data_IF_617389331372
#
_entry.id   IF_617389331372
#
_cell.length_a   1.000
_cell.length_b   1.000
_cell.length_c   1.000
_cell.angle_alpha   90.00
_cell.angle_beta   90.00
_cell.angle_gamma   90.00
#
_symmetry.space_group_name_H-M   'P 1'
#
loop_
_entity.id
_entity.type
_entity.pdbx_description
1 polymer ?
#
# COMPACT_ATOMS: atom_id res chain seq x y z
N UNK A 1 -9.24 12.71 -27.16
CA UNK A 1 -9.68 14.22 -26.87
C UNK A 1 -8.76 15.36 -27.87
N UNK A 2 -8.85 16.54 -27.83
CA UNK A 2 -7.93 17.33 -28.89
C UNK A 2 -7.07 17.72 -28.31
N UNK A 3 -5.85 18.26 -28.94
CA UNK A 3 -4.77 18.43 -28.49
C UNK A 3 -4.42 19.82 -27.89
N UNK A 4 -5.74 21.20 -27.62
CA UNK A 4 -6.15 21.96 -27.23
C UNK A 4 -6.31 21.43 -25.57
N UNK A 5 -7.35 20.39 -25.51
CA UNK A 5 -8.23 20.23 -24.29
C UNK A 5 -7.14 19.27 -23.60
N UNK A 6 -5.81 18.49 -24.12
CA UNK A 6 -4.63 18.38 -23.30
C UNK A 6 -3.95 19.19 -22.79
N UNK A 7 -3.71 19.64 -23.79
CA UNK A 7 -3.00 21.42 -23.22
C UNK A 7 -3.50 22.47 -21.57
N UNK A 8 -4.66 22.23 -22.02
CA UNK A 8 -5.54 22.63 -20.98
C UNK A 8 -5.40 22.13 -19.34
N UNK A 9 -5.75 20.81 -19.85
CA UNK A 9 -5.42 19.65 -18.56
C UNK A 9 -3.92 19.36 -18.08
N UNK A 10 -3.05 20.04 -18.56
CA UNK A 10 -1.53 19.91 -18.33
C UNK A 10 -1.44 21.39 -17.68
N UNK A 11 -1.57 22.24 -18.07
CA UNK A 11 -1.84 23.67 -17.45
C UNK A 11 -2.24 23.68 -16.11
N UNK A 12 -3.80 23.13 -16.22
CA UNK A 12 -4.43 22.69 -14.66
C UNK A 12 -3.90 21.81 -13.84
N UNK A 13 -3.00 20.90 -14.83
CA UNK A 13 -1.95 19.82 -13.32
C UNK A 13 -1.01 20.42 -12.57
N UNK A 14 -0.47 21.86 -13.53
CA UNK A 14 0.97 22.77 -13.24
C UNK A 14 -0.05 23.70 -11.91
N UNK A 15 -0.94 23.80 -12.54
CA UNK A 15 -1.57 25.06 -11.30
C UNK A 15 -1.57 24.38 -10.17
N UNK A 16 -2.31 23.63 -10.07
CA UNK A 16 -2.92 22.48 -8.90
C UNK A 16 -1.60 22.26 -8.27
N UNK A 17 -0.48 22.05 -8.71
CA UNK A 17 1.33 21.75 -8.40
C UNK A 17 1.39 23.13 -7.30
N UNK A 18 1.31 24.43 -8.05
CA UNK A 18 1.89 25.94 -7.33
C UNK A 18 0.73 25.96 -6.01
N UNK A 19 -0.30 25.47 -6.56
CA UNK A 19 -1.30 26.17 -5.24
C UNK A 19 -1.13 25.03 -3.98
N UNK A 20 -0.63 23.68 -4.41
CA UNK A 20 -0.25 23.19 -3.26
C UNK A 20 1.03 23.16 -2.97
N UNK A 21 2.09 23.86 -3.33
CA UNK A 21 3.29 24.40 -2.93
C UNK A 21 3.16 25.49 -1.72
N UNK A 22 2.51 26.79 -2.25
CA UNK A 22 1.87 27.61 -1.81
C UNK A 22 0.90 27.63 -0.53
N UNK A 23 0.22 26.62 -0.41
CA UNK A 23 -0.84 26.16 0.63
C UNK A 23 0.29 25.25 1.44
N UNK A 24 0.96 24.38 1.22
CA UNK A 24 1.89 23.73 2.51
C UNK A 24 2.98 24.55 2.63
N UNK A 25 3.58 26.10 2.11
CA UNK A 25 5.01 26.74 3.18
C UNK A 25 3.51 27.92 3.65
N UNK A 26 2.70 28.07 3.09
CA UNK A 26 1.66 29.11 4.19
C UNK A 26 1.32 28.10 5.84
N UNK A 27 0.92 26.84 5.48
CA UNK A 27 0.94 25.80 6.65
C UNK A 27 2.05 26.11 7.43
N UNK A 28 3.41 26.09 6.83
CA UNK A 28 4.37 25.84 7.86
C UNK A 28 4.57 27.34 8.38
N UNK A 29 4.09 28.30 7.82
CA UNK A 29 4.62 29.81 8.44
C UNK A 29 3.55 30.36 9.50
N UNK A 30 2.44 29.61 9.12
CA UNK A 30 1.41 30.06 10.07
C UNK A 30 1.62 29.14 11.61
N UNK A 31 1.99 27.88 11.07
CA UNK A 31 2.34 26.49 12.34
C UNK A 31 3.63 27.58 13.17
N UNK A 32 4.42 28.49 12.73
CA UNK A 32 5.38 28.94 13.65
C UNK A 32 4.98 30.17 14.11
N UNK A 33 4.19 30.49 14.29
CA UNK A 33 3.13 31.78 14.89
C UNK A 33 2.89 31.27 16.19
N UNK A 34 2.94 32.25 17.20
CA UNK A 34 2.86 31.69 19.08
C UNK A 34 1.46 31.68 18.96
N UNK A 35 0.63 31.90 18.06
CA UNK A 35 -1.05 32.46 18.32
C UNK A 35 -1.38 31.02 18.51
N UNK A 36 -2.68 31.34 19.23
CA UNK A 36 -3.64 29.83 19.70
C UNK A 36 -4.19 29.41 19.05
N UNK A 37 -4.63 30.09 17.59
CA UNK A 37 -5.43 29.53 16.25
C UNK A 37 -4.93 29.27 15.58
N UNK A 38 -3.32 29.25 15.34
CA UNK A 38 -2.26 29.25 14.29
C UNK A 38 -2.38 27.63 14.05
N UNK A 39 -2.05 27.13 14.79
CA UNK A 39 -2.61 25.32 14.62
C UNK A 39 -3.76 25.30 14.02
N UNK A 40 -4.59 25.37 14.26
CA UNK A 40 -5.93 25.22 13.52
C UNK A 40 -6.11 25.87 12.12
N UNK A 41 -5.73 27.11 11.92
CA UNK A 41 -5.57 27.38 10.76
C UNK A 41 -4.36 26.63 9.29
N UNK A 42 -2.93 26.54 10.40
CA UNK A 42 -2.11 25.65 9.86
C UNK A 42 -2.88 24.17 9.15
N UNK A 43 -3.63 23.57 10.25
CA UNK A 43 -4.30 22.34 9.50
C UNK A 43 -5.16 21.98 8.63
N UNK A 44 -6.14 23.60 8.68
CA UNK A 44 -6.95 23.55 7.48
C UNK A 44 -6.03 24.08 5.98
N UNK A 45 -5.13 24.73 5.85
CA UNK A 45 -4.40 24.95 4.96
C UNK A 45 -3.56 23.76 4.32
N UNK A 46 -3.47 22.80 5.61
CA UNK A 46 -2.86 21.27 5.33
C UNK A 46 -3.29 20.56 4.28
N UNK A 47 -5.01 20.34 4.50
CA UNK A 47 -6.18 19.40 4.22
C UNK A 47 -6.24 20.47 3.20
N UNK A 48 -6.97 21.58 2.41
CA UNK A 48 -6.88 22.03 1.20
C UNK A 48 -5.31 21.80 0.37
N UNK A 49 -4.43 21.76 1.04
CA UNK A 49 -3.08 21.18 0.32
C UNK A 49 -3.44 19.46 -0.36
N UNK A 50 -3.68 18.84 0.43
CA UNK A 50 -4.19 17.78 0.04
C UNK A 50 -5.11 17.33 -1.09
N UNK A 51 -6.50 18.29 -0.93
CA UNK A 51 -7.33 18.24 -1.85
C UNK A 51 -6.34 18.87 -3.37
N UNK A 52 -5.90 19.89 -3.40
CA UNK A 52 -5.19 20.65 -4.49
C UNK A 52 -4.37 18.88 -5.01
N UNK A 53 -4.13 18.09 -4.03
CA UNK A 53 -2.92 17.18 -4.73
C UNK A 53 -4.13 16.34 -5.15
N UNK A 54 -5.03 15.62 -4.82
CA UNK A 54 -6.18 14.60 -5.13
C UNK A 54 -6.63 15.25 -6.39
N UNK A 55 -6.95 16.64 -6.68
CA UNK A 55 -7.53 16.69 -7.69
C UNK A 55 -6.62 17.23 -9.31
N UNK A 56 -4.93 17.72 -8.63
CA UNK A 56 -3.87 17.21 -9.41
C UNK A 56 -3.74 15.79 -10.17
N UNK A 57 -3.93 14.43 -9.04
CA UNK A 57 -3.88 13.58 -9.70
C UNK A 57 -5.28 12.74 -10.88
N UNK A 58 -6.39 13.61 -10.14
CA UNK A 58 -7.39 12.72 -10.88
C UNK A 58 -7.42 13.90 -12.20
N UNK A 59 -6.86 14.87 -12.23
CA UNK A 59 -6.66 15.30 -13.55
C UNK A 59 -5.19 14.57 -14.47
N UNK A 60 -3.88 14.38 -14.10
CA UNK A 60 -2.94 13.57 -14.54
C UNK A 60 -3.53 12.26 -15.09
N UNK A 61 -4.52 11.84 -13.83
CA UNK A 61 -5.25 10.36 -14.64
C UNK A 61 -5.96 10.63 -15.94
N UNK A 62 -6.87 11.37 -15.83
CA UNK A 62 -7.47 11.80 -16.83
C UNK A 62 -6.64 11.88 -18.12
N UNK A 63 -5.46 13.02 -18.02
CA UNK A 63 -4.28 12.84 -19.02
C UNK A 63 -4.13 11.40 -19.55
N UNK A 64 -3.30 10.57 -19.00
CA UNK A 64 -2.96 9.36 -19.32
C UNK A 64 -4.15 8.36 -19.77
N UNK A 65 -5.26 8.26 -19.16
CA UNK A 65 -6.13 7.34 -19.63
C UNK A 65 -6.78 7.60 -21.37
N UNK A 66 -6.50 8.64 -22.28
CA UNK A 66 -6.95 9.44 -23.07
C UNK A 66 -6.28 8.10 -24.51
N UNK A 67 -5.26 7.48 -23.93
CA UNK A 67 -4.65 6.21 -25.06
C UNK A 67 -4.96 5.20 -24.53
N UNK A 68 -6.05 4.28 -24.45
CA UNK A 68 -6.35 3.15 -24.43
C UNK A 68 -8.01 3.03 -25.12
N UNK A 69 -8.28 2.91 -26.34
CA UNK A 69 -9.00 2.25 -26.77
C UNK A 69 -8.64 0.65 -26.43
N UNK A 70 -9.61 0.02 -25.86
CA UNK A 70 -9.32 -1.47 -25.31
C UNK A 70 -8.33 -2.35 -26.59
N UNK A 71 -7.52 -3.13 -26.53
CA UNK A 71 -7.07 -3.84 -27.20
C UNK A 71 -5.72 -4.46 -26.67
N UNK A 72 -6.01 -5.57 -26.57
CA UNK A 72 -4.65 -6.44 -25.79
C UNK A 72 -3.53 -6.53 -26.44
N UNK A 73 -2.48 -6.61 -26.13
CA UNK A 73 -1.02 -7.92 -26.40
C UNK A 73 0.19 -7.05 -25.78
N UNK A 74 0.26 -7.97 -25.45
CA UNK A 74 1.88 -8.27 -25.40
C UNK A 74 3.33 -7.27 -26.01
N UNK A 75 4.06 -7.17 -24.80
CA UNK A 75 5.62 -7.08 -24.93
C UNK A 75 6.33 -5.74 -25.34
N UNK A 76 7.05 -5.12 -24.86
CA UNK A 76 8.41 -5.38 -24.60
C UNK A 76 9.01 -4.27 -23.42
N UNK A 77 10.01 -5.56 -22.69
CA UNK A 77 11.11 -4.72 -22.42
C UNK A 77 12.39 -3.88 -23.01
N UNK A 78 12.29 -2.60 -22.39
CA UNK A 78 13.23 -1.92 -22.64
C UNK A 78 14.67 -2.11 -21.71
N UNK A 79 16.16 -2.17 -22.15
CA UNK A 79 17.08 -2.17 -21.65
C UNK A 79 17.72 -0.76 -21.30
N UNK A 80 18.02 -1.11 -19.85
CA UNK A 80 18.80 0.27 -19.68
C UNK A 80 20.56 0.53 -20.02
N UNK A 81 20.87 1.57 -20.44
CA UNK A 81 22.39 1.60 -20.73
C UNK A 81 23.20 1.99 -20.03
N UNK A 82 24.60 2.02 -19.82
CA UNK A 82 25.69 2.05 -18.97
C UNK A 82 25.81 3.68 -18.20
N UNK A 83 25.61 4.08 -17.12
CA UNK A 83 26.25 5.41 -16.72
C UNK A 83 27.15 4.88 -15.72
N UNK A 84 28.45 5.51 -16.10
CA UNK A 84 29.67 6.06 -15.22
C UNK A 84 29.57 5.78 -14.12
N UNK A 85 30.87 5.23 -14.06
CA UNK A 85 31.63 5.14 -12.47
C UNK A 85 32.47 6.62 -12.15
N UNK A 86 32.08 6.84 -11.01
CA UNK A 86 33.26 7.83 -10.44
C UNK A 86 33.28 7.31 -9.38
N UNK A 87 34.45 6.79 -8.48
CA UNK A 87 35.09 6.55 -7.56
C UNK A 87 35.39 7.83 -6.49
N UNK A 88 34.48 7.43 -5.23
CA UNK A 88 34.62 8.35 -4.17
C UNK A 88 34.88 7.14 -2.64
N UNK A 89 36.52 6.84 -2.53
CA UNK A 89 36.62 6.05 -1.40
C UNK A 89 36.62 6.65 -0.15
N UNK A 90 35.34 6.41 0.18
CA UNK A 90 34.30 6.60 2.05
C UNK A 90 34.79 5.02 1.84
N UNK A 91 35.07 4.50 3.19
CA UNK A 91 35.05 3.87 4.21
C UNK A 91 33.66 3.31 5.10
N UNK A 92 32.90 3.70 4.20
CA UNK A 92 31.31 3.58 4.65
C UNK A 92 31.51 1.89 5.43
N UNK A 93 30.98 2.01 6.88
CA UNK A 93 30.81 0.33 7.24
C UNK A 93 29.21 0.02 6.65
N UNK A 94 29.42 -0.96 5.76
CA UNK A 94 28.52 -1.23 5.07
C UNK A 94 27.20 -2.52 6.08
N UNK A 95 26.27 -1.45 6.09
CA UNK A 95 25.20 -2.39 6.63
C UNK A 95 25.23 -3.86 6.77
N UNK A 96 24.98 -4.41 7.57
CA UNK A 96 24.77 -6.01 7.19
C UNK A 96 23.68 -6.17 6.04
N UNK A 97 23.92 -7.04 5.11
CA UNK A 97 22.99 -7.34 4.20
C UNK A 97 22.03 -7.64 4.75
N UNK A 98 20.85 -6.98 5.25
CA UNK A 98 19.92 -8.11 5.19
C UNK A 98 19.33 -9.16 4.03
N UNK A 99 19.04 -10.35 4.56
CA UNK A 99 18.71 -11.22 4.10
C UNK A 99 17.46 -11.44 3.39
N UNK A 100 17.68 -11.57 1.57
CA UNK A 100 16.27 -11.60 0.95
C UNK A 100 15.36 -12.37 1.50
N UNK A 101 15.63 -13.31 2.13
CA UNK A 101 15.02 -14.39 2.48
C UNK A 101 13.79 -14.21 3.23
N UNK A 102 13.87 -13.22 4.12
CA UNK A 102 12.79 -12.79 5.02
C UNK A 102 11.79 -11.97 4.76
N UNK A 103 11.63 -11.77 3.79
CA UNK A 103 10.31 -11.33 3.46
C UNK A 103 9.61 -11.47 2.40
N UNK A 104 8.20 -11.08 3.08
CA UNK A 104 7.25 -10.33 3.46
C UNK A 104 7.29 -10.67 4.86
N UNK A 105 7.20 -10.06 6.12
CA UNK A 105 6.78 -10.31 7.04
C UNK A 105 5.92 -9.62 7.63
N UNK A 106 4.99 -10.65 8.80
CA UNK A 106 4.05 -10.37 8.98
C UNK A 106 3.76 -10.04 10.73
N UNK A 107 3.32 -9.66 11.04
CA UNK A 107 3.55 -9.02 12.56
C UNK A 107 1.92 -8.59 13.39
N UNK A 108 1.96 -8.58 14.72
CA UNK A 108 0.51 -7.98 15.25
C UNK A 108 1.07 -6.56 16.13
N UNK A 109 0.52 -5.28 15.75
CA UNK A 109 0.67 -4.18 16.61
C UNK A 109 -0.37 -3.47 16.49
N UNK A 110 -0.88 -3.44 17.91
CA UNK A 110 -1.99 -2.67 18.11
C UNK A 110 -3.50 -3.13 17.66
N UNK A 111 -3.46 -3.79 17.93
CA UNK A 111 -4.46 -5.13 16.97
C UNK A 111 -4.72 -4.94 16.38
N UNK A 112 -3.75 -4.74 14.78
CA UNK A 112 -3.59 -4.86 13.66
C UNK A 112 -2.59 -5.94 13.00
N UNK A 113 -3.04 -6.12 12.16
CA UNK A 113 -1.88 -7.08 10.98
C UNK A 113 -1.04 -6.21 10.24
N UNK A 114 0.42 -6.13 10.61
CA UNK A 114 1.13 -5.12 9.45
C UNK A 114 1.90 -6.33 8.73
N UNK A 115 1.80 -5.86 7.66
CA UNK A 115 2.74 -6.83 6.53
C UNK A 115 3.97 -5.38 6.20
N UNK A 116 4.77 -5.99 6.78
CA UNK A 116 6.36 -5.20 6.19
C UNK A 116 6.97 -6.41 5.06
N UNK A 117 6.99 -5.12 4.09
CA UNK A 117 7.57 -5.49 2.76
C UNK A 117 8.73 -4.35 2.52
N UNK A 118 10.01 -4.73 1.76
CA UNK A 118 10.89 -4.01 0.97
C UNK A 118 10.42 -3.01 0.03
N UNK A 119 10.48 -1.93 -0.13
CA UNK A 119 10.30 -1.10 -1.52
C UNK A 119 11.31 -1.46 -2.25
N UNK A 120 10.97 -1.08 -3.94
CA UNK A 120 11.20 -1.29 -5.00
C UNK A 120 12.76 -1.59 -5.37
N UNK A 121 13.57 -0.25 -3.84
CA UNK A 121 15.17 -0.26 -4.40
C UNK A 121 15.80 -0.97 -3.11
N UNK A 122 14.77 -1.70 -2.18
CA UNK A 122 15.50 -2.87 -1.37
C UNK A 122 16.14 -1.80 -0.21
N UNK A 123 16.40 -0.24 -0.08
CA UNK A 123 16.60 0.51 0.85
C UNK A 123 15.56 1.20 2.15
N UNK A 124 13.86 0.61 1.93
CA UNK A 124 13.70 0.93 2.73
C UNK A 124 12.35 -0.17 2.97
N UNK A 125 11.74 -0.05 4.24
CA UNK A 125 10.58 -1.31 4.60
C UNK A 125 9.43 -0.19 4.24
N UNK A 126 8.08 -0.94 3.88
CA UNK A 126 7.39 0.07 3.74
C UNK A 126 6.05 -0.88 4.19
N UNK A 127 5.28 -0.57 5.32
CA UNK A 127 3.77 -1.17 6.06
C UNK A 127 2.62 -1.22 5.17
N UNK A 128 1.56 -2.68 5.59
CA UNK A 128 0.30 -2.11 4.91
C UNK A 128 -0.42 -2.62 6.67
N UNK A 129 -0.84 -1.95 7.09
CA UNK A 129 -1.60 -2.22 8.17
C UNK A 129 -3.10 -2.49 7.98
N UNK A 130 -3.78 -3.81 8.92
CA UNK A 130 -5.09 -3.82 8.44
C UNK A 130 -5.91 -4.25 9.98
N UNK A 131 -6.76 -3.63 10.42
CA UNK A 131 -7.48 -3.69 11.44
C UNK A 131 -7.60 -5.05 11.59
N UNK A 132 -7.68 -5.29 13.26
CA UNK A 132 -8.23 -6.94 13.48
C UNK A 132 -9.44 -7.16 13.19
N UNK A 133 -10.37 -6.22 13.20
CA UNK A 133 -12.06 -6.22 12.72
C UNK A 133 -12.21 -6.67 10.66
N UNK A 134 -11.34 -6.05 9.98
CA UNK A 134 -11.20 -6.57 8.52
C UNK A 134 -10.72 -7.58 8.41
N UNK A 135 -9.78 -8.18 9.47
CA UNK A 135 -8.90 -9.58 9.19
C UNK A 135 -10.12 -10.67 9.23
N UNK A 136 -11.15 -10.57 10.43
CA UNK A 136 -12.11 -11.46 10.82
C UNK A 136 -12.97 -11.51 9.93
N UNK A 137 -13.71 -10.11 9.17
CA UNK A 137 -14.32 -10.23 8.19
C UNK A 137 -14.20 -11.13 6.52
N UNK A 138 -12.93 -10.81 6.48
CA UNK A 138 -12.19 -11.89 5.45
C UNK A 138 -12.45 -13.25 5.74
N UNK A 139 -11.52 -13.58 7.06
CA UNK A 139 -11.92 -15.11 7.94
C UNK A 139 -13.00 -15.93 7.16
N UNK A 140 -14.08 -14.92 7.74
CA UNK A 140 -15.54 -15.17 8.05
C UNK A 140 -16.22 -15.26 6.33
N UNK A 141 -15.97 -14.01 5.51
CA UNK A 141 -16.04 -14.73 3.97
C UNK A 141 -15.70 -15.90 3.44
N UNK A 142 -14.09 -15.88 3.59
CA UNK A 142 -13.48 -16.87 2.38
C UNK A 142 -14.10 -18.16 3.58
N UNK A 143 -14.37 -18.90 4.54
CA UNK A 143 -14.80 -19.96 5.50
C UNK A 143 -16.57 -20.07 4.69
N UNK A 144 -17.08 -19.24 4.11
CA UNK A 144 -18.31 -18.90 3.12
C UNK A 144 -18.55 -19.69 2.16
N UNK A 145 -17.12 -19.06 1.39
CA UNK A 145 -16.92 -19.54 0.04
C UNK A 145 -16.22 -20.36 0.03
N UNK A 146 -15.45 -20.97 1.13
CA UNK A 146 -15.07 -22.68 1.11
C UNK A 146 -16.13 -24.02 1.15
N UNK A 147 -17.49 -23.27 1.82
CA UNK A 147 -18.50 -24.31 1.72
C UNK A 147 -19.37 -24.25 0.61
N UNK A 148 -18.76 -23.12 -0.71
CA UNK A 148 -19.72 -23.67 -1.74
C UNK A 148 -18.45 -24.13 -2.69
N UNK A 149 -17.94 -23.56 -2.52
CA UNK A 149 -16.82 -24.24 -3.53
C UNK A 149 -15.74 -24.81 -3.36
N UNK A 150 -14.78 -25.52 -3.87
CA UNK A 150 -13.28 -26.19 -3.46
C UNK A 150 -12.22 -24.96 -4.04
N UNK A 151 -12.59 -24.38 -4.38
CA UNK A 151 -11.34 -23.19 -4.36
C UNK A 151 -12.34 -21.26 -4.67
N UNK A 152 -11.16 -20.57 -4.55
CA UNK A 152 -12.03 -19.07 -4.70
C UNK A 152 -10.78 -17.87 -5.30
N UNK A 153 -11.44 -16.87 -5.41
CA UNK A 153 -10.34 -15.40 -6.48
C UNK A 153 -10.23 -14.70 -5.06
N UNK A 154 -9.18 -13.70 -5.03
CA UNK A 154 -9.88 -12.59 -4.18
C UNK A 154 -10.40 -11.45 -4.58
N UNK A 155 -11.18 -11.44 -5.98
CA UNK A 155 -12.30 -10.81 -6.42
C UNK A 155 -13.41 -11.28 -5.71
N UNK A 156 -13.79 -12.36 -5.62
CA UNK A 156 -14.75 -13.20 -4.89
C UNK A 156 -14.89 -12.61 -3.19
N UNK A 157 -13.38 -12.59 -2.74
CA UNK A 157 -13.77 -12.02 -1.12
C UNK A 157 -13.76 -11.02 -1.22
N UNK A 158 -13.47 -9.79 -2.12
CA UNK A 158 -13.51 -8.50 -2.29
C UNK A 158 -14.92 -8.33 -2.29
N UNK A 159 -15.51 -9.24 -3.91
CA UNK A 159 -17.04 -8.25 -3.95
C UNK A 159 -18.08 -8.84 -2.63
N UNK A 160 -17.44 -9.83 -1.61
CA UNK A 160 -18.65 -9.73 -0.52
C UNK A 160 -18.32 -8.75 1.36
N UNK A 161 -16.73 -8.00 0.39
CA UNK A 161 -16.73 -7.19 1.84
C UNK A 161 -16.62 -5.47 1.37
N UNK A 162 -17.29 -4.77 2.42
CA UNK A 162 -17.13 -3.35 2.29
C UNK A 162 -15.63 -2.75 3.10
N UNK A 163 -14.43 -3.49 2.52
CA UNK A 163 -13.02 -2.31 2.79
C UNK A 163 -12.20 -2.15 1.81
N UNK A 164 -11.31 -1.80 1.57
CA UNK A 164 -10.13 -1.15 0.89
C UNK A 164 -9.61 -2.48 0.50
N UNK A 165 -9.49 -2.62 -0.94
CA UNK A 165 -9.31 -3.95 -1.43
C UNK A 165 -7.82 -4.57 -1.33
N UNK A 166 -6.62 -3.81 -0.95
CA UNK A 166 -5.36 -4.18 -0.40
C UNK A 166 -5.50 -4.73 0.95
N UNK A 167 -6.05 -4.71 1.92
CA UNK A 167 -6.56 -5.10 2.50
C UNK A 167 -6.38 -7.33 2.80
N UNK A 168 -7.68 -7.21 1.67
CA UNK A 168 -8.03 -8.24 1.44
C UNK A 168 -6.65 -9.17 1.36
N UNK A 169 -5.82 -8.53 0.05
CA UNK A 169 -4.83 -9.22 -0.49
C UNK A 169 -3.44 -9.32 0.79
N UNK A 170 -3.74 -8.47 1.50
CA UNK A 170 -2.48 -8.74 2.76
C UNK A 170 -2.90 -10.41 3.53
N UNK A 171 -3.97 -9.87 3.97
CA UNK A 171 -4.71 -11.43 4.41
C UNK A 171 -4.67 -12.37 3.91
N UNK A 172 -5.07 -12.49 2.90
CA UNK A 172 -4.81 -13.56 2.10
C UNK A 172 -3.16 -14.03 1.47
N UNK A 173 -2.28 -12.93 1.56
CA UNK A 173 -0.92 -13.31 1.14
C UNK A 173 -0.46 -13.83 2.87
N UNK A 174 -0.91 -13.74 4.06
CA UNK A 174 -0.46 -14.07 5.45
C UNK A 174 -0.91 -15.21 5.44
N UNK A 175 -2.32 -15.71 5.47
CA UNK A 175 -2.83 -17.09 5.39
C UNK A 175 -1.83 -18.04 4.67
N UNK A 176 -1.85 -17.72 3.04
CA UNK A 176 -0.79 -18.38 2.00
C UNK A 176 1.04 -18.77 2.93
N UNK A 177 1.57 -17.25 3.33
CA UNK A 177 2.35 -17.96 3.87
C UNK A 177 2.29 -18.40 5.52
N UNK A 178 1.35 -18.80 5.76
CA UNK A 178 1.25 -19.64 7.40
C UNK A 178 0.92 -21.22 7.05
N UNK A 179 0.92 -21.37 4.66
CA UNK A 179 0.38 -23.04 5.02
C UNK A 179 -1.31 -23.00 5.04
N UNK A 180 -1.84 -22.36 5.25
CA UNK A 180 -3.51 -22.17 5.87
C UNK A 180 -4.01 -22.49 4.30
N UNK A 181 -3.74 -21.84 3.61
CA UNK A 181 -4.30 -21.33 1.94
C UNK A 181 -3.17 -21.66 0.96
N UNK A 182 -3.35 -22.77 -0.16
CA UNK A 182 -2.75 -22.76 -1.05
C UNK A 182 -3.38 -22.50 -2.52
N UNK A 183 -2.44 -21.97 -3.57
CA UNK A 183 -2.57 -21.70 -4.69
C UNK A 183 -2.37 -22.73 -5.92
N UNK A 184 -3.74 -23.09 -6.18
CA UNK A 184 -3.85 -24.32 -7.49
C UNK A 184 -3.60 -24.13 -8.80
N UNK A 185 -3.97 -22.83 -8.66
CA UNK A 185 -3.98 -21.68 -10.42
C UNK A 185 -3.58 -20.53 -10.29
N UNK A 186 -3.05 -19.68 -10.82
CA UNK A 186 -2.78 -18.25 -10.89
C UNK A 186 -3.87 -17.56 -10.21
N UNK A 187 -4.04 -16.80 -9.22
CA UNK A 187 -5.29 -15.91 -8.65
C UNK A 187 -6.10 -16.84 -8.63
N UNK A 188 -6.26 -18.37 -7.81
CA UNK A 188 -7.14 -18.87 -7.43
C UNK A 188 -6.36 -19.43 -5.81
N UNK A 189 -7.24 -19.71 -4.58
CA UNK A 189 -7.44 -20.08 -3.44
C UNK A 189 -7.91 -21.04 -3.26
N UNK A 190 -7.23 -22.34 -2.40
CA UNK A 190 -8.03 -22.92 -1.97
C UNK A 190 -7.48 -23.63 -0.11
N UNK A 191 -8.05 -24.30 0.63
CA UNK A 191 -7.80 -23.49 1.90
C UNK A 191 -6.83 -25.64 1.90
N UNK A 192 -6.08 -25.61 2.80
CA UNK A 192 -5.46 -26.89 3.00
C UNK A 192 -6.69 -27.88 3.49
N UNK A 193 -7.07 -27.43 4.49
CA UNK A 193 -8.57 -28.16 5.20
C UNK A 193 -9.39 -27.34 5.41
N UNK A 194 -10.68 -27.78 4.60
CA UNK A 194 -11.88 -26.79 4.73
C UNK A 194 -12.16 -26.73 5.87
N UNK A 195 -12.71 -28.02 6.19
CA UNK A 195 -13.29 -28.13 7.44
C UNK A 195 -12.98 -27.07 8.74
N UNK A 196 -11.64 -26.85 9.32
CA UNK A 196 -11.05 -26.72 10.04
C UNK A 196 -10.15 -25.58 9.46
N UNK A 197 -10.59 -24.46 8.31
CA UNK A 197 -10.40 -22.82 7.90
C UNK A 197 -9.92 -22.29 9.38
N UNK A 198 -11.85 -21.66 9.67
CA UNK A 198 -11.96 -21.01 10.93
C UNK A 198 -10.77 -21.04 11.98
N UNK A 199 -10.75 -22.15 12.64
CA UNK A 199 -9.49 -22.51 13.56
C UNK A 199 -8.13 -22.36 12.93
N UNK A 200 -8.14 -23.04 11.90
CA UNK A 200 -6.41 -22.35 11.41
C UNK A 200 -6.39 -21.09 10.92
N UNK A 201 -6.89 -20.59 10.60
CA UNK A 201 -7.00 -19.14 10.59
C UNK A 201 -6.62 -18.01 11.54
N UNK A 202 -7.77 -18.41 12.81
CA UNK A 202 -8.05 -18.04 14.09
C UNK A 202 -6.39 -18.20 14.53
N UNK A 203 -6.24 -19.68 14.55
CA UNK A 203 -4.76 -19.77 14.89
C UNK A 203 -3.56 -19.35 14.36
N UNK A 204 -3.41 -19.07 13.31
CA UNK A 204 -2.19 -18.50 12.60
C UNK A 204 -2.53 -17.09 13.20
N UNK A 205 -3.40 -16.14 13.32
CA UNK A 205 -3.38 -14.85 13.63
C UNK A 205 -2.65 -15.12 15.43
N UNK A 206 -2.92 -15.71 16.41
CA UNK A 206 -2.21 -15.98 17.41
C UNK A 206 -0.57 -16.40 18.07
N UNK A 207 -0.30 -16.81 16.06
CA UNK A 207 1.00 -17.31 16.26
C UNK A 207 2.02 -15.99 15.54
N UNK A 208 1.42 -14.98 15.24
CA UNK A 208 2.35 -14.19 14.96
C UNK A 208 3.02 -13.41 15.61
N UNK A 209 3.96 -12.78 15.69
CA UNK A 209 5.02 -12.12 16.64
C UNK A 209 4.05 -10.79 16.78
N UNK A 210 3.54 -10.62 18.16
CA UNK A 210 3.35 -8.96 18.81
C UNK A 210 4.74 -8.71 18.81
N UNK A 211 4.52 -7.56 18.07
CA UNK A 211 5.66 -6.05 18.43
C UNK A 211 5.06 -5.49 19.44
N UNK A 212 5.91 -5.47 21.10
CA UNK A 212 5.09 -5.34 22.18
C UNK A 212 6.34 -3.83 21.72
N UNK A 213 5.29 -2.78 21.77
CA UNK A 213 5.89 -1.30 21.31
C UNK A 213 7.41 -0.87 22.27
N UNK A 214 8.60 -1.75 22.01
CA UNK A 214 9.81 -0.66 23.03
C UNK A 214 8.90 0.40 21.83
N UNK A 215 8.10 1.58 22.37
CA UNK A 215 8.01 2.89 22.34
C UNK A 215 9.65 3.20 22.91
N UNK A 216 10.45 4.28 22.30
CA UNK A 216 11.82 4.35 22.79
C UNK A 216 11.60 5.54 23.66
N UNK A 217 11.51 5.30 25.11
CA UNK A 217 11.89 6.29 26.23
C UNK A 217 13.31 6.64 25.82
N UNK A 218 13.31 7.79 24.29
CA UNK A 218 14.20 8.80 24.49
C UNK A 218 13.56 10.31 24.82
N UNK A 219 13.52 10.03 26.21
CA UNK A 219 13.01 11.53 26.76
C UNK A 219 14.92 12.05 27.20
#
# INVERSE_FOLDING_TARGET
MNEKTKEALRRACEAAADIQDELLESAKNTAKTDEPTAWQDAEALFQLAKEADEFRRRLAHRLGNVSAPAAVEHTRLVAPGPSSRRADAGTERTAPKKRKAEYPRYLVADNCLVKIGLQRNHRAEYQHVVPKAAVDKVFSVVANLLTKAKDFTPESVQANLNIPAYQTYVVLAMLRSAGVLRTPRRGSYTATNAGDFTTAASGTWSKLPTSEGHLNDNE
#
